data_IF_338637028682
#
_entry.id   IF_338637028682
#
_cell.length_a   1.000
_cell.length_b   1.000
_cell.length_c   1.000
_cell.angle_alpha   90.00
_cell.angle_beta   90.00
_cell.angle_gamma   90.00
#
_symmetry.space_group_name_H-M   'P 1'
#
loop_
_entity.id
_entity.type
_entity.pdbx_description
1 polymer ?
#
# COMPACT_ATOMS: atom_id res chain seq x y z
N UNK A 1 4.90 2.94 12.61
CA UNK A 1 5.40 1.91 11.36
C UNK A 1 7.36 1.97 11.67
N UNK A 2 8.30 1.13 11.52
CA UNK A 2 9.33 1.00 11.59
C UNK A 2 10.46 1.86 10.70
N UNK A 3 10.77 3.14 10.68
CA UNK A 3 11.35 3.67 9.66
C UNK A 3 13.35 3.68 9.82
N UNK A 4 14.12 3.06 8.84
CA UNK A 4 15.49 3.00 8.71
C UNK A 4 16.16 4.28 7.97
N UNK A 5 17.13 5.14 8.20
CA UNK A 5 17.36 6.17 7.80
C UNK A 5 18.72 5.10 6.27
N UNK A 6 18.05 5.72 5.31
CA UNK A 6 19.46 5.37 4.23
C UNK A 6 20.06 5.97 4.02
N UNK A 7 21.50 5.62 3.35
CA UNK A 7 22.54 6.04 2.89
C UNK A 7 22.89 6.82 1.50
N UNK A 8 21.80 5.80 0.90
CA UNK A 8 22.58 5.80 -0.82
C UNK A 8 21.06 5.16 -1.39
N UNK A 9 20.50 5.97 -2.10
CA UNK A 9 19.74 5.47 -3.02
C UNK A 9 19.80 4.66 -3.81
N UNK A 10 18.40 3.58 -4.59
CA UNK A 10 18.73 2.60 -5.74
C UNK A 10 19.14 3.53 -7.03
N UNK A 11 20.06 2.90 -7.40
CA UNK A 11 20.86 3.33 -8.73
C UNK A 11 20.05 3.41 -9.94
N UNK A 12 18.87 2.66 -9.93
CA UNK A 12 18.13 2.37 -10.71
C UNK A 12 16.45 3.54 -10.68
N UNK A 13 16.82 4.80 -9.86
CA UNK A 13 15.58 5.32 -9.59
C UNK A 13 15.14 6.50 -10.29
N UNK A 14 14.04 6.18 -11.37
CA UNK A 14 13.83 7.34 -12.44
C UNK A 14 14.30 9.02 -11.89
N UNK A 15 14.92 9.48 -13.08
CA UNK A 15 15.64 10.48 -13.16
C UNK A 15 14.71 11.89 -12.53
N UNK A 16 13.63 11.62 -12.89
CA UNK A 16 12.60 12.71 -12.53
C UNK A 16 12.03 12.54 -11.34
N UNK A 17 12.09 11.13 -10.60
CA UNK A 17 11.71 10.85 -8.97
C UNK A 17 12.79 11.27 -8.25
N UNK A 18 13.87 11.11 -8.90
CA UNK A 18 15.63 11.58 -7.96
C UNK A 18 15.37 12.95 -7.97
N UNK A 19 15.24 13.61 -8.74
CA UNK A 19 15.19 15.25 -9.05
C UNK A 19 14.09 15.80 -8.01
N UNK A 20 12.76 14.94 -7.95
CA UNK A 20 11.96 15.36 -7.06
C UNK A 20 12.46 15.41 -5.05
N UNK A 21 13.10 14.41 -5.05
CA UNK A 21 13.53 14.00 -3.94
C UNK A 21 14.63 14.11 -3.19
N UNK A 22 15.23 15.00 -4.44
CA UNK A 22 17.09 15.14 -3.94
C UNK A 22 17.28 16.14 -2.23
N UNK A 23 18.22 15.76 -1.78
CA UNK A 23 18.73 16.81 -0.34
C UNK A 23 17.69 16.24 0.67
N UNK A 24 17.04 15.25 0.48
CA UNK A 24 15.30 14.93 1.60
C UNK A 24 15.98 13.55 2.48
N UNK A 25 15.97 13.61 3.72
CA UNK A 25 16.45 12.48 4.23
C UNK A 25 15.52 11.48 4.12
N UNK A 26 15.81 9.66 3.41
CA UNK A 26 15.28 8.67 3.42
C UNK A 26 14.94 7.59 4.32
N UNK A 27 14.23 6.95 4.15
CA UNK A 27 13.94 5.47 5.13
C UNK A 27 13.32 4.88 4.98
N UNK A 28 13.94 3.10 4.97
CA UNK A 28 13.22 1.96 4.80
C UNK A 28 11.98 2.02 5.50
N UNK A 29 11.11 1.74 4.89
CA UNK A 29 9.85 1.38 5.76
C UNK A 29 9.47 0.17 4.94
N UNK A 30 9.98 -0.84 4.47
CA UNK A 30 9.44 -1.98 3.86
C UNK A 30 9.01 -2.72 4.84
N UNK A 31 7.60 -3.72 4.98
CA UNK A 31 7.00 -4.36 6.06
C UNK A 31 6.88 -5.81 4.89
N UNK A 32 7.62 -6.18 3.75
CA UNK A 32 7.20 -7.60 2.76
C UNK A 32 8.70 -7.34 2.06
N UNK A 33 9.28 -9.15 1.31
CA UNK A 33 10.09 -8.61 0.78
C UNK A 33 9.56 -8.53 -0.58
N UNK A 34 8.16 -8.52 -0.94
CA UNK A 34 7.68 -8.20 -2.64
C UNK A 34 7.99 -6.25 -2.75
N UNK A 35 8.22 -5.78 -1.81
CA UNK A 35 8.52 -4.59 -2.61
C UNK A 35 9.01 -3.73 -1.62
N UNK A 36 9.94 -2.90 -2.08
CA UNK A 36 10.49 -1.70 -1.67
C UNK A 36 9.89 -0.96 -0.93
N UNK A 37 9.53 -0.06 0.23
CA UNK A 37 9.15 1.14 0.47
C UNK A 37 9.65 1.71 1.24
N UNK A 38 10.02 3.35 0.70
CA UNK A 38 10.95 4.13 0.97
C UNK A 38 9.94 5.73 1.46
N UNK A 39 10.16 5.79 2.47
CA UNK A 39 9.31 7.53 3.43
C UNK A 39 10.66 8.70 2.79
N UNK A 40 10.01 9.65 2.27
CA UNK A 40 10.82 10.38 2.01
C UNK A 40 10.30 11.51 2.78
N UNK A 41 11.28 11.88 3.33
CA UNK A 41 10.68 13.09 4.70
C UNK A 41 11.42 14.72 4.33
N UNK A 42 10.22 15.14 3.43
CA UNK A 42 9.98 16.07 2.42
C UNK A 42 8.84 16.62 2.97
N UNK A 43 8.66 17.98 3.02
CA UNK A 43 7.22 18.84 3.20
C UNK A 43 6.83 18.15 3.63
N UNK A 44 5.15 17.53 3.42
CA UNK A 44 4.30 16.84 4.56
C UNK A 44 4.67 15.04 4.32
N UNK A 45 5.56 14.82 3.45
CA UNK A 45 6.08 13.29 3.85
C UNK A 45 5.30 12.85 1.94
N UNK A 46 6.36 11.98 1.72
CA UNK A 46 6.05 10.87 0.70
C UNK A 46 6.19 9.46 0.88
N UNK A 47 5.41 8.55 0.33
CA UNK A 47 5.88 7.42 0.20
C UNK A 47 5.98 6.37 -1.43
N UNK A 48 7.79 6.50 -1.77
CA UNK A 48 8.06 5.89 -2.39
C UNK A 48 7.99 4.66 -2.59
N UNK A 49 7.36 3.75 -3.40
CA UNK A 49 7.88 1.92 -3.55
C UNK A 49 8.29 1.87 -4.80
N UNK A 50 8.74 0.80 -4.48
CA UNK A 50 9.48 0.13 -5.70
C UNK A 50 8.72 -1.45 -5.48
N UNK A 51 8.49 -2.38 -7.13
CA UNK A 51 8.74 -3.38 -7.07
C UNK A 51 8.81 -4.22 -8.37
N UNK A 52 8.72 -5.41 -8.83
CA UNK A 52 9.35 -5.93 -10.00
C UNK A 52 7.92 -5.69 -11.12
N UNK A 53 8.47 -5.18 -12.50
CA UNK A 53 8.05 -5.00 -13.49
C UNK A 53 6.42 -5.48 -13.64
N UNK A 54 5.64 -4.47 -13.86
CA UNK A 54 4.02 -4.78 -13.65
C UNK A 54 3.25 -5.12 -12.46
N UNK A 55 4.38 -5.01 -10.99
CA UNK A 55 3.46 -5.50 -10.10
C UNK A 55 2.32 -4.55 -9.31
N UNK A 56 3.02 -3.07 -9.64
CA UNK A 56 2.50 -1.79 -9.10
C UNK A 56 1.15 -0.95 -9.94
N UNK A 57 0.79 -1.27 -11.72
CA UNK A 57 0.49 -1.28 -12.08
C UNK A 57 -1.44 -0.73 -11.55
N UNK A 58 -1.85 -1.90 -11.15
CA UNK A 58 -3.22 -1.95 -10.94
C UNK A 58 -3.27 -1.17 -9.06
N UNK A 59 -2.60 -1.20 -8.63
CA UNK A 59 -2.31 -0.46 -7.14
C UNK A 59 -1.95 0.87 -7.39
N UNK A 60 -1.68 1.60 -8.69
CA UNK A 60 -1.26 3.35 -9.07
C UNK A 60 -2.27 3.64 -9.80
N UNK A 61 -3.45 2.46 -10.17
CA UNK A 61 -4.49 2.85 -10.84
C UNK A 61 -5.70 2.60 -9.78
N UNK A 62 -5.75 1.78 -8.64
CA UNK A 62 -6.15 1.74 -7.92
C UNK A 62 -6.55 2.98 -7.00
N UNK A 63 -5.39 3.49 -6.34
CA UNK A 63 -4.52 4.36 -5.72
C UNK A 63 -5.09 5.63 -5.97
N UNK A 64 -5.13 5.63 -7.62
CA UNK A 64 -5.53 6.96 -8.10
C UNK A 64 -6.83 7.50 -8.46
N UNK A 65 -8.07 6.16 -8.22
CA UNK A 65 -9.37 6.02 -8.22
C UNK A 65 -9.98 6.21 -7.11
N UNK A 66 -9.29 6.01 -5.82
CA UNK A 66 -10.15 5.62 -4.41
C UNK A 66 -9.00 7.60 -4.20
N UNK A 67 -8.05 7.79 -4.39
CA UNK A 67 -7.60 9.65 -4.45
C UNK A 67 -9.15 10.65 -5.14
N UNK A 68 -9.71 10.33 -6.08
CA UNK A 68 -10.41 10.97 -6.44
C UNK A 68 -11.88 10.77 -5.65
N UNK A 69 -11.99 9.65 -4.92
CA UNK A 69 -13.24 10.04 -3.90
C UNK A 69 -13.07 9.90 -2.73
N UNK A 70 -11.87 10.62 -2.12
CA UNK A 70 -10.68 11.41 -0.79
C UNK A 70 -10.99 9.59 0.02
N UNK A 71 -10.69 8.99 -0.56
CA UNK A 71 -10.16 7.56 -0.13
C UNK A 71 -8.88 6.60 -0.06
N UNK A 72 -8.32 7.72 -0.59
CA UNK A 72 -6.40 7.10 -0.31
C UNK A 72 -5.44 8.14 -0.47
N UNK A 73 -4.20 8.37 -0.57
CA UNK A 73 -3.05 9.37 -0.88
C UNK A 73 -3.08 9.90 -2.29
N UNK A 74 -3.12 10.72 -2.67
CA UNK A 74 -2.60 11.53 -4.18
C UNK A 74 -1.80 10.35 -4.45
N UNK A 75 -1.77 10.34 -6.13
CA UNK A 75 -0.50 9.44 -6.57
C UNK A 75 0.28 10.65 -7.46
N UNK A 76 1.19 10.75 -7.00
CA UNK A 76 2.41 12.16 -7.94
C UNK A 76 2.60 11.29 -8.81
N UNK A 77 3.60 10.20 -9.22
CA UNK A 77 3.75 10.05 -10.74
C UNK A 77 3.95 8.19 -10.20
N UNK A 78 3.41 7.53 -11.36
CA UNK A 78 3.96 5.97 -12.06
C UNK A 78 4.77 6.15 -12.86
N UNK A 79 5.73 5.37 -12.91
CA UNK A 79 6.62 4.99 -14.02
C UNK A 79 7.52 3.08 -14.04
N UNK A 80 7.23 3.38 -15.01
CA UNK A 80 7.58 2.00 -15.42
C UNK A 80 8.40 1.34 -16.22
N UNK A 81 9.83 1.02 -15.91
CA UNK A 81 10.91 0.48 -16.52
C UNK A 81 11.08 -0.20 -16.59
N UNK A 82 12.70 -0.44 -16.01
CA UNK A 82 13.22 -1.86 -15.29
C UNK A 82 12.49 -2.61 -14.07
N UNK A 83 11.80 -1.88 -13.20
CA UNK A 83 10.57 -1.61 -12.17
C UNK A 83 9.77 -0.70 -12.36
N UNK A 84 8.59 -1.28 -11.41
CA UNK A 84 7.79 -0.09 -10.90
C UNK A 84 8.16 0.76 -10.12
N UNK A 85 7.91 1.73 -10.31
CA UNK A 85 8.31 3.10 -9.19
C UNK A 85 6.85 4.14 -8.79
N UNK A 86 6.08 3.88 -7.95
CA UNK A 86 4.62 4.35 -7.68
C UNK A 86 5.59 5.62 -6.28
N UNK A 87 5.05 6.59 -6.76
CA UNK A 87 5.19 7.93 -5.68
C UNK A 87 3.83 8.53 -5.22
N UNK A 88 3.35 8.37 -3.89
CA UNK A 88 2.46 9.22 -3.95
C UNK A 88 2.65 9.99 -2.19
N UNK A 89 1.95 11.29 -1.99
CA UNK A 89 2.04 11.85 -1.25
C UNK A 89 1.10 11.19 -0.15
N UNK A 90 2.09 11.37 1.01
CA UNK A 90 1.72 10.49 2.89
C UNK A 90 0.57 11.34 3.22
N UNK A 91 -0.12 10.56 3.99
CA UNK A 91 -1.06 10.61 4.74
C UNK A 91 -1.46 11.26 5.84
N UNK A 92 -1.91 12.30 6.30
CA UNK A 92 -1.51 12.33 8.13
C UNK A 92 -2.71 11.19 8.76
N UNK A 93 -1.76 10.73 10.21
CA UNK A 93 -2.24 9.88 10.98
C UNK A 93 -1.74 8.98 11.20
N UNK A 94 -1.70 7.91 12.16
CA UNK A 94 -1.35 7.02 12.43
C UNK A 94 -1.89 5.50 12.01
N UNK A 95 -1.05 4.45 11.94
CA UNK A 95 -1.35 3.00 12.48
C UNK A 95 -2.30 2.28 13.41
N UNK A 96 -2.99 1.69 12.86
CA UNK A 96 -3.38 0.95 13.84
C UNK A 96 -3.32 0.02 15.08
N UNK A 97 -1.52 0.53 14.76
CA UNK A 97 -1.16 -0.37 16.00
C UNK A 97 -0.80 0.41 17.09
N UNK A 98 -1.34 2.07 16.85
CA UNK A 98 -0.55 2.98 17.61
C UNK A 98 -0.48 2.74 19.13
N UNK A 99 0.01 3.07 20.00
CA UNK A 99 -0.34 2.75 21.75
C UNK A 99 -1.75 3.20 21.92
N UNK A 100 -2.14 4.58 21.38
CA UNK A 100 -3.64 5.38 21.92
C UNK A 100 -4.32 4.71 21.30
N UNK A 101 -4.36 4.15 19.90
CA UNK A 101 -5.76 2.92 19.36
C UNK A 101 -6.03 2.06 20.13
N UNK A 102 -4.25 0.92 20.85
CA UNK A 102 -4.54 -0.07 21.01
C UNK A 102 -4.75 0.18 22.94
N UNK A 103 -5.26 1.29 23.40
CA UNK A 103 -5.60 1.82 24.74
C UNK A 103 -7.07 1.76 24.60
N UNK A 104 -7.89 2.38 23.77
CA UNK A 104 -8.97 2.81 23.27
C UNK A 104 -9.91 1.59 21.83
N UNK A 105 -9.60 0.66 22.19
CA UNK A 105 -10.16 -0.23 20.97
C UNK A 105 -11.44 0.17 20.23
N UNK A 106 -12.81 0.93 21.52
CA UNK A 106 -13.73 1.00 20.59
C UNK A 106 -13.49 2.37 19.81
N UNK A 107 -12.58 3.67 20.24
CA UNK A 107 -12.51 4.69 19.19
C UNK A 107 -11.86 3.76 17.67
N UNK A 108 -10.93 3.04 17.87
CA UNK A 108 -10.37 2.35 16.98
C UNK A 108 -11.77 1.60 15.92
N UNK A 109 -12.66 0.79 16.45
CA UNK A 109 -13.50 0.30 15.69
C UNK A 109 -14.01 1.26 14.90
N UNK A 110 -14.95 2.49 15.86
CA UNK A 110 -15.62 3.33 15.05
C UNK A 110 -15.00 3.97 14.19
N UNK A 111 -13.52 4.18 14.37
CA UNK A 111 -13.06 4.77 13.03
C UNK A 111 -12.86 4.04 12.06
N UNK A 112 -12.68 2.91 12.03
CA UNK A 112 -12.46 1.67 11.40
C UNK A 112 -14.33 1.59 10.65
N UNK A 113 -15.03 1.12 11.54
CA UNK A 113 -16.29 1.18 10.24
C UNK A 113 -17.08 2.66 10.09
N UNK A 114 -16.44 3.99 10.30
CA UNK A 114 -16.80 4.77 9.77
C UNK A 114 -16.20 5.17 8.41
N UNK A 115 -14.74 4.69 8.43
CA UNK A 115 -14.42 4.29 6.82
C UNK A 115 -14.42 3.48 5.93
N UNK A 116 -15.15 2.18 6.62
CA UNK A 116 -15.55 1.03 5.52
C UNK A 116 -17.10 1.71 5.31
N UNK A 117 -17.85 2.05 5.74
CA UNK A 117 -19.20 3.19 5.48
C UNK A 117 -18.77 3.94 4.29
N UNK A 118 -17.86 4.85 3.94
CA UNK A 118 -17.60 5.44 3.69
C UNK A 118 -17.41 5.20 1.85
N UNK A 119 -16.13 3.95 1.84
CA UNK A 119 -15.84 3.01 0.75
C UNK A 119 -17.09 2.44 0.58
N UNK A 120 -18.04 1.75 1.41
CA UNK A 120 -19.31 0.93 0.64
C UNK A 120 -20.73 2.06 0.35
N UNK A 121 -20.64 3.39 0.51
CA UNK A 121 -21.43 4.40 0.29
C UNK A 121 -21.07 4.92 -0.96
N UNK A 122 -19.53 4.46 -1.65
CA UNK A 122 -18.78 5.52 -3.20
C UNK A 122 -19.44 4.58 -4.17
N UNK A 123 -19.87 5.27 -5.25
CA UNK A 123 -20.10 4.90 -6.16
C UNK A 123 -19.02 4.71 -7.36
N UNK A 124 -19.06 3.40 -7.51
CA UNK A 124 -18.03 2.60 -8.14
C UNK A 124 -18.34 2.28 -9.68
N UNK A 125 -19.33 2.62 -10.33
CA UNK A 125 -19.55 2.50 -11.71
C UNK A 125 -18.12 2.87 -13.06
N UNK A 126 -17.46 4.15 -12.40
CA UNK A 126 -16.18 4.39 -12.61
C UNK A 126 -15.34 4.11 -12.52
N UNK A 127 -14.91 2.83 -11.54
CA UNK A 127 -14.02 1.90 -11.34
C UNK A 127 -12.80 1.39 -12.35
N UNK A 128 -12.32 1.97 -12.84
CA UNK A 128 -11.40 1.37 -13.78
C UNK A 128 -10.76 -0.52 -13.60
N UNK A 129 -10.90 -1.25 -12.56
CA UNK A 129 -10.43 -2.42 -12.16
C UNK A 129 -12.19 -2.97 -11.68
N UNK A 130 -12.92 -3.47 -12.26
CA UNK A 130 -14.29 -4.16 -11.96
C UNK A 130 -14.22 -5.63 -11.03
N UNK A 131 -14.05 -6.30 -11.88
CA UNK A 131 -14.32 -7.94 -11.28
C UNK A 131 -12.74 -8.26 -10.70
N UNK A 132 -12.34 -7.81 -9.70
CA UNK A 132 -11.25 -8.69 -8.72
C UNK A 132 -11.73 -9.41 -7.92
N UNK A 133 -13.20 -9.99 -7.85
CA UNK A 133 -13.62 -11.24 -7.33
C UNK A 133 -12.91 -12.24 -7.95
N UNK A 134 -13.35 -12.76 -9.23
CA UNK A 134 -12.42 -13.71 -9.56
C UNK A 134 -11.17 -14.04 -9.98
N UNK A 135 -10.67 -13.07 -9.84
CA UNK A 135 -9.27 -12.74 -9.65
C UNK A 135 -8.52 -13.57 -8.24
N UNK A 136 -9.16 -13.00 -6.97
CA UNK A 136 -9.13 -13.17 -5.98
C UNK A 136 -9.43 -14.59 -5.77
N UNK A 137 -10.56 -15.29 -6.07
CA UNK A 137 -10.92 -16.67 -6.00
C UNK A 137 -9.35 -17.46 -6.53
N UNK A 138 -9.37 -17.80 -8.71
CA UNK A 138 -7.89 -18.04 -8.68
C UNK A 138 -7.14 -17.83 -8.21
N UNK A 139 -6.33 -16.93 -7.51
CA UNK A 139 -5.14 -16.75 -6.78
C UNK A 139 -5.35 -17.81 -5.59
N UNK A 140 -6.44 -17.58 -4.37
CA UNK A 140 -6.50 -18.67 -3.40
C UNK A 140 -6.57 -19.84 -3.72
N UNK A 141 -7.48 -20.53 -4.86
CA UNK A 141 -7.54 -21.57 -5.37
C UNK A 141 -6.15 -22.30 -6.10
N UNK A 142 -5.67 -21.38 -6.61
CA UNK A 142 -4.09 -21.78 -7.09
C UNK A 142 -2.96 -22.07 -5.65
N UNK A 143 -2.85 -20.97 -4.86
CA UNK A 143 -2.24 -21.12 -3.46
C UNK A 143 -2.63 -22.56 -2.83
N UNK A 144 -3.79 -23.04 -2.90
CA UNK A 144 -4.41 -24.05 -2.06
C UNK A 144 -4.04 -24.99 -2.68
N UNK A 145 -4.08 -25.33 -4.39
CA UNK A 145 -3.42 -26.74 -4.90
C UNK A 145 -2.29 -26.75 -4.42
N UNK A 146 -1.48 -25.62 -5.00
CA UNK A 146 0.07 -25.49 -4.89
C UNK A 146 0.95 -25.83 -3.07
N UNK A 147 0.11 -25.88 -2.38
CA UNK A 147 0.48 -25.93 -0.75
C UNK A 147 1.28 -24.64 -0.22
N UNK A 148 0.67 -23.85 -1.06
CA UNK A 148 1.38 -22.13 -0.74
C UNK A 148 0.62 -21.41 0.10
N UNK A 149 0.11 -21.60 1.29
CA UNK A 149 -0.41 -21.24 1.94
C UNK A 149 -0.14 -21.05 3.68
N UNK A 150 -0.63 -20.62 4.48
CA UNK A 150 -0.42 -19.91 5.59
C UNK A 150 -1.23 -20.75 6.99
N UNK A 151 -1.09 -22.24 7.22
CA UNK A 151 -2.00 -22.80 7.77
C UNK A 151 -2.07 -22.75 9.52
N UNK A 152 -0.59 -21.68 9.96
CA UNK A 152 -0.57 -21.70 11.31
C UNK A 152 -1.45 -20.12 11.64
N UNK A 153 -2.08 -19.76 10.76
CA UNK A 153 -2.99 -18.50 10.70
C UNK A 153 -4.04 -18.72 11.30
N UNK A 154 -5.03 -20.35 10.93
CA UNK A 154 -5.69 -20.93 11.47
C UNK A 154 -5.68 -22.00 12.51
N UNK A 155 -6.85 -21.41 13.65
CA UNK A 155 -6.63 -22.64 14.94
C UNK A 155 -7.42 -23.90 14.08
N UNK A 156 -6.85 -25.21 14.91
CA UNK A 156 -7.09 -26.53 14.69
C UNK A 156 -8.46 -26.63 14.71
N UNK A 157 -9.05 -26.21 15.85
CA UNK A 157 -10.86 -26.24 16.10
C UNK A 157 -11.54 -25.60 14.24
N UNK A 158 -11.03 -25.44 13.07
CA UNK A 158 -11.99 -25.02 11.94
C UNK A 158 -11.81 -26.48 11.25
N UNK A 159 -11.48 -27.42 11.89
CA UNK A 159 -11.33 -28.48 11.33
C UNK A 159 -11.55 -28.97 9.81
N UNK A 160 -10.43 -28.99 9.12
CA UNK A 160 -10.37 -29.52 8.03
C UNK A 160 -10.25 -31.27 8.14
#
# INVERSE_FOLDING_TARGET
>A
MKKTLITQMPEDLPKEIKNFISDAPIYDSSSSPEARVYFVDKDEGYYLKRANLGKLAKEAKMTQYFYSKGLSAEVLDYTANDYDWLLTRAVKGEDCVYSEYLANPERLCDAIACELRKLHETDYADCPIMDRTSEYLATAEKKYQTGNYDTSAFPDSFGY
#
